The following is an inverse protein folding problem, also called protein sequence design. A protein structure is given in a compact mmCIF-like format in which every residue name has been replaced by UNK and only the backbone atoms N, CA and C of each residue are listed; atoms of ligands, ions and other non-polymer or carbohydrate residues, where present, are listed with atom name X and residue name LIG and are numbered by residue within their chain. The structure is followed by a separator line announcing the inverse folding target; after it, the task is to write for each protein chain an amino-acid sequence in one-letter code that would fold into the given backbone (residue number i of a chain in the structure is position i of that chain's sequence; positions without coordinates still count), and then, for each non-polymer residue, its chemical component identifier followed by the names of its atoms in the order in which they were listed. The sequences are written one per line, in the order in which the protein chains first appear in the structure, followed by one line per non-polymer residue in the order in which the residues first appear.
data_IF_901619448488
#
_entry.id   IF_901619448488
#
_cell.length_a   1.000
_cell.length_b   1.000
_cell.length_c   1.000
_cell.angle_alpha   90.00
_cell.angle_beta   90.00
_cell.angle_gamma   90.00
#
_symmetry.space_group_name_H-M   'P 1'
#
loop_
_entity.id
_entity.type
_entity.pdbx_description
1 polymer ?
#
# COMPACT_ATOMS: atom_id res chain seq x y z
N UNK A 1 -18.51 -11.75 -30.37
CA UNK A 1 -16.94 -11.25 -29.04
C UNK A 1 -18.15 -10.82 -28.16
N UNK A 2 -18.07 -11.23 -26.57
CA UNK A 2 -19.01 -10.44 -25.61
C UNK A 2 -18.80 -9.07 -25.18
N UNK A 3 -19.59 -8.64 -25.37
CA UNK A 3 -19.91 -6.86 -25.08
C UNK A 3 -18.69 -6.50 -23.56
N UNK A 4 -18.80 -7.50 -22.83
CA UNK A 4 -17.39 -7.53 -21.85
C UNK A 4 -16.28 -7.32 -22.28
N UNK A 5 -15.74 -8.40 -23.39
CA UNK A 5 -14.53 -8.41 -23.82
C UNK A 5 -14.14 -7.09 -24.43
N UNK A 6 -15.07 -6.14 -24.87
CA UNK A 6 -14.46 -4.97 -25.15
C UNK A 6 -14.17 -4.12 -24.56
N UNK A 7 -15.17 -3.94 -23.49
CA UNK A 7 -15.46 -3.45 -22.84
C UNK A 7 -14.02 -3.30 -20.85
N UNK A 8 -13.92 -4.73 -21.19
CA UNK A 8 -12.24 -5.12 -20.38
C UNK A 8 -10.89 -4.80 -21.17
N UNK A 9 -11.43 -4.68 -22.42
CA UNK A 9 -9.55 -4.33 -23.41
C UNK A 9 -10.09 -2.67 -22.75
N UNK A 10 -10.90 -1.68 -23.04
CA UNK A 10 -11.45 -0.33 -23.06
C UNK A 10 -10.39 0.10 -21.66
N UNK A 11 -10.61 -0.62 -20.39
CA UNK A 11 -10.44 -0.54 -19.21
C UNK A 11 -9.02 -0.75 -19.69
N UNK A 12 -8.15 -1.33 -20.11
CA UNK A 12 -6.70 -2.12 -19.89
C UNK A 12 -6.29 -1.01 -20.68
N UNK A 13 -6.94 -0.22 -21.86
CA UNK A 13 -6.08 1.09 -22.38
C UNK A 13 -6.38 2.23 -21.08
N UNK A 14 -7.04 2.26 -20.53
CA UNK A 14 -6.82 3.43 -19.25
C UNK A 14 -6.13 3.24 -18.35
N UNK A 15 -5.86 1.96 -17.68
CA UNK A 15 -5.37 1.14 -16.76
C UNK A 15 -3.79 1.18 -16.72
N UNK A 16 -3.48 0.53 -17.97
CA UNK A 16 -2.26 0.08 -18.91
C UNK A 16 -1.64 0.78 -19.54
N UNK A 17 -0.38 1.70 -19.17
CA UNK A 17 -0.25 2.57 -20.79
C UNK A 17 0.33 1.71 -21.67
N UNK A 18 1.18 0.73 -21.34
CA UNK A 18 1.98 -0.27 -22.54
C UNK A 18 0.92 -1.21 -23.37
N UNK A 19 -0.11 -1.15 -22.98
CA UNK A 19 -1.41 -1.52 -23.69
C UNK A 19 -2.16 -1.18 -24.33
N UNK A 20 -2.37 0.57 -24.15
CA UNK A 20 -2.58 1.65 -25.29
C UNK A 20 -1.56 1.84 -26.13
N UNK A 21 -0.21 1.68 -25.49
CA UNK A 21 0.82 2.04 -26.76
C UNK A 21 1.18 0.80 -27.77
N UNK A 22 1.06 -0.94 -27.15
CA UNK A 22 1.07 -1.67 -28.24
C UNK A 22 -0.78 -1.76 -29.15
N UNK A 23 -1.40 -0.76 -28.85
CA UNK A 23 -2.89 -0.62 -29.27
C UNK A 23 -2.92 0.10 -30.25
N UNK A 24 -2.07 1.39 -30.64
CA UNK A 24 -1.56 2.38 -31.02
C UNK A 24 -0.13 1.90 -32.01
N UNK A 25 0.98 0.87 -31.41
CA UNK A 25 1.16 0.52 -32.76
C UNK A 25 1.19 -0.71 -33.20
N UNK A 26 -0.10 -1.22 -33.44
CA UNK A 26 -0.51 -2.65 -33.91
C UNK A 26 -0.21 -3.89 -33.40
N UNK A 27 0.48 -3.76 -32.48
CA UNK A 27 0.81 -4.88 -31.82
C UNK A 27 -0.39 -5.90 -31.84
N UNK A 28 -0.31 -7.44 -31.68
CA UNK A 28 -1.33 -8.63 -32.08
C UNK A 28 -1.64 -8.45 -30.79
N UNK A 29 -2.88 -8.58 -30.01
CA UNK A 29 -4.21 -8.59 -29.43
C UNK A 29 -3.44 -10.10 -28.71
N UNK A 30 -3.82 -10.23 -27.17
CA UNK A 30 -3.27 -11.60 -26.70
C UNK A 30 -4.41 -12.66 -27.48
N UNK A 31 -3.32 -13.94 -27.52
CA UNK A 31 -4.21 -14.73 -28.30
C UNK A 31 -5.55 -15.11 -27.87
N UNK A 32 -5.72 -15.27 -26.72
CA UNK A 32 -7.26 -15.32 -26.38
C UNK A 32 -8.65 -14.36 -26.45
N UNK A 33 -8.41 -13.72 -27.29
CA UNK A 33 -8.95 -12.25 -27.66
C UNK A 33 -9.38 -12.45 -29.05
N UNK A 34 -10.48 -13.07 -29.66
CA UNK A 34 -10.90 -12.46 -31.04
C UNK A 34 -12.20 -11.59 -30.90
N UNK A 35 -11.15 -10.40 -31.35
CA UNK A 35 -11.76 -9.25 -31.75
C UNK A 35 -12.37 -9.45 -33.24
N UNK A 36 -13.30 -8.89 -33.53
CA UNK A 36 -13.69 -8.21 -34.86
C UNK A 36 -13.06 -7.49 -35.86
N UNK A 37 -13.04 -6.89 -36.73
CA UNK A 37 -12.28 -6.28 -37.25
C UNK A 37 -12.55 -4.79 -37.26
N UNK A 38 -14.03 -4.82 -36.89
CA UNK A 38 -14.96 -3.33 -36.64
C UNK A 38 -14.19 -3.29 -35.16
N UNK A 39 -14.43 -3.94 -34.02
CA UNK A 39 -13.77 -3.82 -32.71
C UNK A 39 -12.51 -3.17 -33.15
N UNK A 40 -11.41 -4.24 -33.54
CA UNK A 40 -9.81 -3.84 -33.84
C UNK A 40 -9.78 -2.08 -34.14
N UNK A 41 -10.64 -1.41 -35.38
CA UNK A 41 -10.66 -0.21 -35.46
C UNK A 41 -10.94 0.41 -34.95
N UNK A 42 -12.10 0.49 -33.90
CA UNK A 42 -12.93 0.90 -32.95
C UNK A 42 -11.87 1.21 -31.98
N UNK A 43 -11.08 0.13 -31.20
CA UNK A 43 -9.86 0.39 -30.35
C UNK A 43 -8.65 1.16 -30.51
N UNK A 44 -8.45 1.11 -31.97
CA UNK A 44 -7.30 1.50 -32.03
C UNK A 44 -8.07 3.38 -32.34
N UNK A 45 -8.46 4.19 -32.74
CA UNK A 45 -9.68 5.30 -32.76
C UNK A 45 -9.59 5.58 -31.21
N UNK A 46 -9.68 4.73 -30.84
CA UNK A 46 -10.39 5.00 -28.70
C UNK A 46 -8.41 5.29 -27.80
N UNK A 47 -7.74 4.22 -28.98
CA UNK A 47 -6.17 4.53 -28.36
C UNK A 47 -5.62 5.85 -28.34
N UNK A 48 -6.13 6.90 -29.71
CA UNK A 48 -5.77 7.77 -30.11
C UNK A 48 -6.10 8.92 -29.45
N UNK A 49 -8.05 9.04 -29.10
CA UNK A 49 -8.56 10.03 -28.60
C UNK A 49 -8.05 10.62 -27.52
N UNK A 50 -7.82 12.09 -27.28
CA UNK A 50 -7.83 12.55 -26.24
C UNK A 50 -8.45 12.64 -24.58
N UNK A 51 -9.74 12.65 -25.25
CA UNK A 51 -10.60 12.14 -24.30
C UNK A 51 -10.14 10.87 -23.48
N UNK A 52 -9.35 9.77 -23.60
CA UNK A 52 -8.84 8.94 -23.17
C UNK A 52 -7.76 9.32 -22.07
N UNK A 53 -6.86 10.02 -22.47
CA UNK A 53 -5.70 10.87 -21.81
C UNK A 53 -6.76 11.31 -20.42
N UNK A 54 -7.57 12.08 -20.42
CA UNK A 54 -8.37 13.00 -19.27
C UNK A 54 -8.55 11.90 -18.59
N UNK A 55 -9.67 10.58 -19.16
CA UNK A 55 -9.89 9.43 -18.33
C UNK A 55 -9.13 8.63 -17.69
N UNK A 56 -7.72 8.50 -18.31
CA UNK A 56 -6.88 8.32 -17.44
C UNK A 56 -5.91 9.01 -16.17
N UNK A 57 -6.01 10.17 -16.46
CA UNK A 57 -5.51 11.63 -15.73
C UNK A 57 -6.63 11.26 -14.72
N UNK A 58 -7.45 10.72 -14.52
CA UNK A 58 -8.57 11.37 -13.86
C UNK A 58 -8.59 9.75 -12.77
N UNK A 59 -8.43 8.61 -13.82
CA UNK A 59 -8.42 7.62 -12.98
C UNK A 59 -7.41 7.40 -12.34
N UNK A 60 -5.72 7.49 -12.70
CA UNK A 60 -4.74 7.78 -11.43
C UNK A 60 -4.78 8.90 -10.39
N UNK A 61 -5.57 9.82 -10.77
CA UNK A 61 -5.87 11.16 -9.45
C UNK A 61 -6.75 10.38 -8.55
N UNK A 62 -7.62 9.27 -9.00
CA UNK A 62 -8.72 8.70 -8.12
C UNK A 62 -7.89 7.54 -7.41
N UNK A 63 -7.30 6.84 -8.24
CA UNK A 63 -6.62 5.75 -7.30
C UNK A 63 -5.37 6.58 -6.05
N UNK A 64 -4.78 7.55 -6.36
CA UNK A 64 -3.89 8.42 -5.62
C UNK A 64 -4.48 8.66 -4.37
N UNK A 65 -5.79 9.36 -4.76
CA UNK A 65 -6.63 9.81 -3.53
C UNK A 65 -6.96 8.70 -2.41
N UNK A 66 -6.92 7.61 -3.07
CA UNK A 66 -7.83 6.32 -2.32
C UNK A 66 -6.47 5.99 -1.33
N UNK A 67 -5.67 5.53 -1.77
CA UNK A 67 -3.96 5.25 -1.64
C UNK A 67 -3.25 6.50 -0.33
N UNK A 68 -3.71 7.54 -1.06
CA UNK A 68 -3.91 8.70 0.53
C UNK A 68 -4.27 8.61 1.22
N UNK A 69 -5.91 8.00 1.12
CA UNK A 69 -6.62 8.27 2.49
C UNK A 69 -6.40 6.40 3.27
N UNK A 70 -5.88 5.63 2.74
CA UNK A 70 -5.87 4.24 3.33
C UNK A 70 -3.75 4.25 3.55
N UNK A 71 -3.16 4.93 3.46
CA UNK A 71 -1.92 5.04 3.46
C UNK A 71 -1.48 6.33 4.07
N UNK A 72 -2.07 7.44 4.69
CA UNK A 72 -1.82 8.82 4.54
C UNK A 72 -0.34 8.87 5.29
N UNK A 73 0.57 8.46 6.36
CA UNK A 73 2.01 8.53 6.80
C UNK A 73 2.02 8.08 6.02
N UNK A 74 2.70 7.15 5.65
CA UNK A 74 3.55 6.40 4.65
C UNK A 74 3.48 7.92 3.21
N UNK A 75 2.23 8.18 2.65
CA UNK A 75 2.51 9.20 1.92
C UNK A 75 3.07 10.11 1.92
N UNK A 76 2.68 10.89 3.12
CA UNK A 76 3.45 12.10 3.82
C UNK A 76 4.84 12.16 4.19
N UNK A 77 5.42 10.58 4.78
CA UNK A 77 7.02 10.44 4.45
C UNK A 77 7.51 10.68 3.62
N UNK A 78 6.87 9.68 2.58
CA UNK A 78 7.55 9.70 1.15
C UNK A 78 7.41 11.24 0.44
N UNK A 79 6.78 12.23 0.88
CA UNK A 79 6.44 13.16 -0.11
C UNK A 79 5.99 13.04 -1.16
N UNK A 80 5.86 14.04 -2.10
CA UNK A 80 5.13 13.99 -2.78
C UNK A 80 6.13 13.42 -4.64
N UNK A 81 7.18 14.09 -4.46
CA UNK A 81 7.86 13.68 -5.58
C UNK A 81 8.30 12.25 -5.00
N UNK A 82 8.75 11.63 -4.18
CA UNK A 82 8.85 9.99 -4.48
C UNK A 82 7.61 9.17 -4.43
N UNK A 83 5.94 9.43 -3.80
CA UNK A 83 5.36 9.41 -3.93
C UNK A 83 5.09 9.02 -5.18
N UNK A 84 5.22 9.92 -5.98
CA UNK A 84 4.81 9.98 -7.28
C UNK A 84 5.40 8.93 -8.35
N UNK A 85 6.99 8.36 -7.86
CA UNK A 85 7.85 8.16 -8.64
C UNK A 85 7.70 6.35 -8.13
N UNK A 86 7.37 6.33 -6.71
CA UNK A 86 7.36 4.98 -6.76
C UNK A 86 5.93 4.59 -7.05
N UNK A 87 5.09 5.27 -6.85
CA UNK A 87 3.58 5.00 -7.54
C UNK A 87 3.56 4.48 -9.34
N UNK A 88 4.08 5.44 -10.03
CA UNK A 88 4.61 4.99 -11.49
C UNK A 88 5.00 3.41 -11.44
N UNK A 89 6.22 3.29 -10.61
CA UNK A 89 6.59 2.12 -10.99
C UNK A 89 6.11 1.29 -10.20
N UNK A 90 5.40 1.38 -9.20
CA UNK A 90 4.13 0.32 -8.93
C UNK A 90 3.25 0.40 -10.03
N UNK A 91 2.84 0.49 -10.47
CA UNK A 91 1.21 0.47 -11.41
C UNK A 91 2.08 0.20 -12.84
N UNK A 92 3.01 0.06 -12.96
CA UNK A 92 3.82 -0.46 -14.36
C UNK A 92 3.63 -2.37 -13.82
N UNK A 93 4.58 -2.57 -12.61
CA UNK A 93 4.79 -3.97 -12.25
C UNK A 93 3.73 -4.46 -11.65
N UNK A 94 2.68 -3.98 -11.46
CA UNK A 94 1.56 -4.44 -10.91
C UNK A 94 0.35 -3.62 -11.12
N UNK A 95 -0.11 -3.64 -12.49
CA UNK A 95 -1.21 -2.92 -13.02
C UNK A 95 -2.69 -2.90 -12.03
N UNK A 96 -3.30 -2.12 -12.02
CA UNK A 96 -4.75 -2.16 -11.44
C UNK A 96 -5.54 -3.26 -11.96
N UNK A 97 -5.97 -4.34 -11.32
CA UNK A 97 -6.73 -5.63 -11.60
C UNK A 97 -8.29 -5.79 -11.03
N UNK A 98 -8.50 -4.57 -10.60
CA UNK A 98 -9.44 -4.49 -9.27
C UNK A 98 -9.90 -3.21 -9.19
N UNK A 99 -11.30 -3.28 -8.61
CA UNK A 99 -11.61 -1.70 -8.69
C UNK A 99 -11.80 -1.30 -6.81
N UNK A 100 -11.04 -2.50 -6.30
CA UNK A 100 -10.67 -2.21 -4.39
C UNK A 100 -9.39 -1.64 -4.32
N UNK A 101 -9.49 -0.78 -3.22
CA UNK A 101 -8.49 0.01 -3.13
C UNK A 101 -7.34 -1.14 -1.82
N UNK A 102 -8.65 -1.66 -1.33
CA UNK A 102 -7.78 -2.13 0.18
C UNK A 102 -6.45 -3.08 -0.15
N UNK A 103 -7.08 -4.25 -1.27
CA UNK A 103 -6.08 -5.22 -1.64
C UNK A 103 -5.05 -4.27 -2.56
N UNK A 104 -5.00 -3.09 -2.98
CA UNK A 104 -4.42 -2.20 -3.64
C UNK A 104 -2.90 -1.58 -2.53
N UNK A 105 -3.68 -1.20 -1.66
CA UNK A 105 -2.48 -0.18 -0.74
C UNK A 105 -2.35 -1.43 0.11
N UNK A 106 -2.25 -2.75 0.31
CA UNK A 106 -1.58 -3.71 0.80
C UNK A 106 -0.69 -4.47 0.01
N UNK A 107 -0.71 -4.51 -1.58
CA UNK A 107 -0.05 -4.53 -2.16
C UNK A 107 1.33 -3.73 -2.74
N UNK A 108 1.00 -2.05 -2.06
CA UNK A 108 1.87 -0.85 -2.29
C UNK A 108 2.43 -0.83 -1.26
N UNK A 109 2.00 -1.44 0.41
CA UNK A 109 2.65 -1.76 0.91
C UNK A 109 4.11 -2.85 1.19
N UNK A 110 3.61 -3.79 0.56
CA UNK A 110 4.88 -4.68 0.18
C UNK A 110 5.59 -4.64 -0.73
N UNK A 111 5.35 -3.69 -1.76
CA UNK A 111 5.98 -3.54 -3.07
C UNK A 111 7.23 -2.23 -2.10
N UNK A 112 6.87 -1.15 -1.32
CA UNK A 112 7.30 -0.08 -0.62
C UNK A 112 8.61 -1.52 0.21
N UNK A 113 8.11 -2.43 0.85
CA UNK A 113 9.37 -3.29 1.78
C UNK A 113 10.00 -3.73 0.97
N UNK A 114 10.02 -4.57 -0.19
CA UNK A 114 10.70 -4.90 -0.91
C UNK A 114 11.77 -3.95 -1.61
N UNK A 115 11.48 -2.75 -1.64
CA UNK A 115 12.60 -1.44 -2.42
C UNK A 115 13.28 -1.22 -1.03
N UNK A 116 13.34 -2.03 -0.35
CA UNK A 116 14.44 -1.13 0.83
C UNK A 116 14.57 0.19 0.97
N UNK A 117 13.67 1.01 1.00
CA UNK A 117 14.17 2.52 0.75
C UNK A 117 14.95 2.91 2.03
N UNK A 118 15.67 3.44 1.96
CA UNK A 118 16.58 3.98 3.05
C UNK A 118 16.12 5.56 3.87
N UNK A 119 14.63 4.87 4.49
CA UNK A 119 14.04 6.00 5.06
C UNK A 119 13.65 5.51 6.65
N UNK A 120 14.39 6.35 7.82
CA UNK A 120 14.30 5.84 8.80
C UNK A 120 12.96 5.54 9.60
N UNK A 121 12.10 6.41 9.72
CA UNK A 121 10.98 5.73 9.68
C UNK A 121 10.24 4.99 9.16
N UNK A 122 10.17 4.84 7.54
CA UNK A 122 9.45 4.27 6.82
C UNK A 122 8.93 2.46 7.26
N UNK A 123 10.01 2.00 8.06
CA UNK A 123 9.38 0.47 8.43
C UNK A 123 8.39 -0.07 9.58
N UNK A 124 8.00 1.13 10.51
CA UNK A 124 7.49 1.09 11.07
C UNK A 124 6.40 1.83 11.16
N UNK A 125 6.13 2.83 10.29
CA UNK A 125 4.95 3.28 9.31
C UNK A 125 4.14 2.35 8.78
N UNK A 126 4.94 1.69 7.90
CA UNK A 126 4.45 0.90 6.83
C UNK A 126 3.70 -0.68 7.75
N UNK A 127 4.55 -0.78 8.94
CA UNK A 127 3.90 -2.08 10.14
C UNK A 127 3.07 -1.50 10.19
N UNK A 128 2.83 -0.18 10.84
CA UNK A 128 1.14 0.27 11.66
C UNK A 128 0.52 0.21 10.29
N UNK A 129 0.63 1.04 9.16
CA UNK A 129 -0.78 1.48 8.47
C UNK A 129 -1.03 0.09 8.33
N UNK A 130 -0.02 -1.12 7.26
CA UNK A 130 -0.46 -2.28 6.78
C UNK A 130 -1.26 -3.34 7.56
N UNK A 131 -0.68 -3.12 9.30
CA UNK A 131 -1.67 -3.69 10.26
C UNK A 131 -3.05 -3.43 10.44
N UNK A 132 -3.53 -2.38 10.17
CA UNK A 132 -4.67 -1.66 10.52
C UNK A 132 -5.76 -2.10 8.81
N UNK A 133 -4.68 -1.93 7.59
CA UNK A 133 -5.34 -2.70 6.60
C UNK A 133 -5.72 -4.13 6.53
N UNK A 134 -4.62 -4.98 7.35
CA UNK A 134 -4.71 -5.85 7.28
C UNK A 134 -6.35 -6.68 8.47
N UNK A 135 -6.18 -5.92 9.25
CA UNK A 135 -7.42 -6.05 10.61
C UNK A 135 -8.50 -5.83 9.33
N UNK A 136 -8.59 -4.65 8.99
CA UNK A 136 -9.72 -4.06 8.28
C UNK A 136 -10.31 -5.33 6.98
N UNK A 137 -8.88 -5.85 6.54
CA UNK A 137 -9.26 -6.81 5.40
C UNK A 137 -10.35 -8.01 5.82
N UNK A 138 -9.42 -8.65 7.07
CA UNK A 138 -9.83 -9.87 8.06
C UNK A 138 -11.34 -9.23 8.43
N UNK A 139 -11.71 -7.99 8.99
CA UNK A 139 -13.00 -7.54 9.34
C UNK A 139 -13.92 -8.16 8.13
N UNK A 140 -13.90 -7.24 7.36
CA UNK A 140 -14.26 -7.38 5.51
C UNK A 140 -15.27 -8.85 5.26
N UNK A 141 -13.59 -9.65 5.27
CA UNK A 141 -14.07 -11.41 5.01
C UNK A 141 -15.11 -12.22 6.35
N UNK A 142 -14.63 -12.01 7.84
CA UNK A 142 -15.05 -12.55 8.79
C UNK A 142 -15.95 -11.35 9.73
N UNK A 143 -16.88 -10.73 9.04
CA UNK A 143 -17.78 -9.64 10.17
C UNK A 143 -17.58 -9.90 11.48
N UNK A 144 -17.55 -9.26 12.60
CA UNK A 144 -18.09 -9.65 14.10
C UNK A 144 -16.90 -10.75 14.68
N UNK A 145 -15.41 -11.01 14.01
CA UNK A 145 -14.85 -11.55 14.49
C UNK A 145 -13.63 -10.42 15.35
N UNK A 146 -12.94 -11.07 16.35
CA UNK A 146 -11.99 -10.25 16.83
C UNK A 146 -10.40 -11.16 16.07
N UNK A 147 -9.51 -10.09 15.72
CA UNK A 147 -8.94 -9.99 14.88
C UNK A 147 -7.40 -9.32 15.87
N UNK A 148 -6.23 -9.85 15.91
CA UNK A 148 -5.17 -9.46 16.64
C UNK A 148 -3.64 -9.73 16.08
N UNK A 149 -3.15 -8.67 15.64
CA UNK A 149 -1.77 -8.78 15.23
C UNK A 149 -0.87 -8.09 15.93
N UNK A 150 0.19 -8.54 16.22
CA UNK A 150 1.28 -7.74 16.85
C UNK A 150 2.29 -6.59 15.51
N UNK A 151 2.49 -6.13 15.95
CA UNK A 151 3.46 -4.86 15.35
C UNK A 151 4.88 -5.08 16.43
N UNK A 152 5.82 -5.03 15.87
CA UNK A 152 7.35 -4.48 16.13
C UNK A 152 7.75 -2.83 15.61
N UNK A 153 8.30 -2.09 16.22
CA UNK A 153 8.61 -0.46 16.02
C UNK A 153 9.95 -0.61 16.91
N UNK A 154 10.69 0.28 15.54
CA UNK A 154 12.48 0.05 16.11
C UNK A 154 12.34 1.92 16.76
N UNK A 155 10.97 2.44 16.92
CA UNK A 155 11.11 3.79 17.23
C UNK A 155 9.95 4.33 18.27
N UNK A 156 10.05 4.56 19.33
CA UNK A 156 8.58 5.36 19.89
C UNK A 156 7.38 5.50 19.42
N UNK A 157 6.19 4.56 19.04
CA UNK A 157 5.22 4.80 18.02
C UNK A 157 4.26 6.01 18.70
N UNK A 158 4.67 6.28 20.17
CA UNK A 158 3.77 7.42 20.19
C UNK A 158 4.23 9.07 19.77
N UNK A 159 5.34 9.10 20.06
CA UNK A 159 6.22 10.36 19.23
C UNK A 159 6.17 10.52 17.94
N UNK A 160 5.95 8.77 17.48
CA UNK A 160 6.57 8.98 16.00
C UNK A 160 5.16 9.61 15.48
N UNK A 161 3.90 8.12 15.53
CA UNK A 161 2.71 8.62 15.07
C UNK A 161 1.78 9.66 15.23
N UNK A 162 2.41 10.27 16.53
CA UNK A 162 1.85 11.87 16.77
C UNK A 162 2.28 12.90 16.19
N UNK A 163 3.56 12.71 15.83
CA UNK A 163 3.89 13.62 15.12
C UNK A 163 3.54 13.68 13.01
N UNK A 164 3.44 12.59 12.75
CA UNK A 164 2.94 12.60 11.22
C UNK A 164 1.46 12.67 11.35
N UNK A 165 0.61 12.58 12.80
CA UNK A 165 -1.11 13.15 12.43
C UNK A 165 -0.66 14.34 12.35
N UNK A 166 -0.01 15.02 12.72
CA UNK A 166 -0.08 16.80 12.69
C UNK A 166 0.49 16.77 11.72
N UNK A 167 0.45 16.44 10.29
CA UNK A 167 1.66 16.85 9.34
C UNK A 167 2.67 17.00 9.48
N UNK A 168 3.71 16.99 10.37
CA UNK A 168 5.14 17.34 10.59
C UNK A 168 5.62 15.88 10.13
N UNK A 169 7.26 16.41 10.37
CA UNK A 169 8.51 15.37 9.86
C UNK A 169 8.48 14.97 11.49
N UNK A 170 8.88 13.80 11.36
CA UNK A 170 9.51 13.10 12.86
C UNK A 170 10.82 13.89 13.03
N UNK A 171 11.29 14.16 14.36
CA UNK A 171 12.26 14.59 14.63
C UNK A 171 13.82 13.99 14.60
N UNK A 172 14.57 13.90 14.86
CA UNK A 172 15.76 12.49 14.79
C UNK A 172 15.29 12.15 16.63
N UNK A 173 14.60 10.81 16.44
CA UNK A 173 13.85 10.01 17.50
C UNK A 173 14.88 9.63 18.13
N UNK A 174 14.83 9.13 18.82
CA UNK A 174 16.43 7.19 19.69
C UNK A 174 15.52 6.53 18.97
N UNK A 175 16.25 5.46 19.09
CA UNK A 175 15.66 4.06 19.20
C UNK A 175 15.14 3.46 20.13
N UNK A 176 13.59 3.03 19.96
CA UNK A 176 12.97 2.56 20.99
C UNK A 176 12.65 1.35 21.12
N UNK A 177 13.01 0.36 20.87
CA UNK A 177 12.29 -1.13 20.14
C UNK A 177 11.35 -0.90 21.45
N UNK A 178 10.04 -1.19 20.50
CA UNK A 178 8.48 -1.36 21.13
C UNK A 178 7.74 -2.27 20.80
N UNK A 179 6.67 -3.23 21.46
CA UNK A 179 6.11 -3.72 20.78
C UNK A 179 4.70 -3.52 21.02
N UNK A 180 4.15 -3.70 20.49
CA UNK A 180 2.58 -3.61 20.17
C UNK A 180 1.56 -4.44 19.29
N UNK A 181 0.42 -4.69 20.68
CA UNK A 181 -1.21 -5.66 19.82
C UNK A 181 -2.20 -4.73 19.23
N UNK A 182 -2.58 -4.77 18.23
CA UNK A 182 -3.73 -4.60 17.64
C UNK A 182 -4.48 -5.34 17.35
N UNK A 183 -5.96 -4.94 18.16
CA UNK A 183 -7.08 -5.66 18.04
C UNK A 183 -8.30 -5.09 17.53
N UNK A 184 -8.91 -5.84 16.55
CA UNK A 184 -10.16 -5.20 15.87
C UNK A 184 -11.60 -5.69 16.88
N UNK A 185 -11.86 -4.80 16.98
CA UNK A 185 -13.61 -5.36 17.75
C UNK A 185 -14.47 -5.69 16.56
N UNK A 186 -15.11 -6.23 17.79
CA UNK A 186 -17.04 -6.51 16.90
C UNK A 186 -17.50 -5.08 16.27
N UNK A 187 -17.72 -3.84 16.99
CA UNK A 187 -17.69 -2.80 16.52
C UNK A 187 -16.64 -2.13 15.05
N UNK A 188 -15.93 -2.98 14.88
CA UNK A 188 -15.04 -2.21 13.88
C UNK A 188 -13.96 -1.09 14.32
N UNK A 189 -13.74 -1.17 15.66
CA UNK A 189 -12.31 -0.20 15.75
C UNK A 189 -11.58 -0.73 16.08
N UNK A 190 -10.55 -0.68 16.05
CA UNK A 190 -8.91 -1.33 16.00
C UNK A 190 -8.49 -0.32 17.35
N UNK A 191 -8.67 -1.10 18.55
CA UNK A 191 -7.73 -0.91 19.75
C UNK A 191 -5.76 -1.34 19.91
N UNK A 192 -5.44 -0.69 20.43
CA UNK A 192 -3.39 -0.75 20.54
C UNK A 192 -3.42 -0.91 22.17
N UNK A 193 -3.01 -2.01 21.96
CA UNK A 193 -2.02 -2.21 23.64
C UNK A 193 -0.57 -2.35 22.95
N UNK A 194 0.06 -0.59 23.98
CA UNK A 194 1.70 -0.96 24.12
C UNK A 194 2.30 -2.47 24.65
N UNK A 195 3.08 -2.83 24.65
CA UNK A 195 4.31 -3.76 25.61
C UNK A 195 5.23 -3.10 25.47
N UNK A 196 5.18 -2.33 26.58
CA UNK A 196 6.92 -1.99 26.91
C UNK A 196 7.38 -3.01 27.75
N UNK A 197 8.22 -3.93 26.91
CA UNK A 197 9.16 -4.57 27.67
C UNK A 197 9.81 -3.67 28.66
N UNK A 198 9.48 -4.26 30.35
CA UNK A 198 10.32 -3.81 31.55
C UNK A 198 11.66 -4.79 31.20
N UNK A 199 12.99 -3.58 30.66
CA UNK A 199 14.09 -3.78 30.35
C UNK A 199 14.49 -5.51 31.44
N UNK A 200 14.73 -6.88 31.02
CA UNK A 200 15.50 -7.46 31.43
C UNK A 200 16.37 -7.20 32.76
N UNK A 201 16.21 -6.96 33.89
CA UNK A 201 16.71 -6.51 35.33
C UNK A 201 18.14 -7.54 34.87
N UNK A 202 19.06 -7.94 34.35
CA UNK A 202 20.55 -8.17 34.93
C UNK A 202 20.78 -8.72 36.17
N UNK A 203 20.23 -9.63 36.60
CA UNK A 203 20.50 -10.27 38.26
C UNK A 203 22.13 -9.61 38.55
N UNK A 204 22.16 -9.17 39.37
CA UNK A 204 23.22 -8.27 40.23
C UNK A 204 24.61 -9.67 40.15
N UNK A 205 25.32 -9.33 39.75
CA UNK A 205 26.70 -10.29 39.47
C UNK A 205 26.59 -10.64 40.91
N UNK A 206 26.72 -12.47 41.29
CA UNK A 206 26.97 -12.89 42.30
C UNK A 206 28.33 -12.44 42.89
N UNK A 207 28.54 -12.28 44.02
CA UNK A 207 29.96 -11.80 44.66
C UNK A 207 31.01 -13.09 44.59
N UNK A 208 32.18 -13.14 44.32
CA UNK A 208 33.06 -14.23 44.41
C UNK A 208 33.19 -14.75 45.43
N UNK A 209 32.94 -15.92 45.45
CA UNK A 209 32.74 -16.91 46.65
C UNK A 209 34.01 -17.41 47.03
N UNK A 210 34.59 -16.97 48.54
CA UNK A 210 36.23 -17.44 49.08
C UNK A 210 36.45 -18.56 48.37
N UNK A 211 38.29 -18.21 48.37
CA UNK A 211 38.94 -18.84 47.44
C UNK A 211 39.23 -19.97 48.84
N UNK A 212 39.00 -21.48 48.89
CA UNK A 212 39.24 -22.61 50.01
C UNK A 212 40.63 -23.25 49.55
#
# INVERSE_FOLDING_TARGET
MSQQAFQSLLFRMIAEPAFRDGVRAQKPFPPRIELTEREHRRLRRLADDPGLDINRTLHKGFRLGKLRALLPMTCQLLGARRLSRELSRFWIERPPSSFSFLPEALDFCDYLKRRRLRMRYLPDILAYECTVLELEQAGQAMPGAIEQRNVSFEYDPGTLLSALVRGERPGDLPPHATHASATRLPDGRIRWHLQIERGVSRPPASPPGPAG
#
